data_IF_394995453589
#
_entry.id   IF_394995453589
#
_cell.length_a   1.000
_cell.length_b   1.000
_cell.length_c   1.000
_cell.angle_alpha   90.00
_cell.angle_beta   90.00
_cell.angle_gamma   90.00
#
_symmetry.space_group_name_H-M   'P 1'
#
loop_
_entity.id
_entity.type
_entity.pdbx_description
1 polymer ?
#
# COMPACT_ATOMS: atom_id res chain seq x y z
N UNK A 1 -13.40 -13.62 -12.97
CA UNK A 1 -13.07 -13.30 -14.20
C UNK A 1 -11.93 -14.07 -14.93
N UNK A 2 -12.04 -14.94 -16.02
CA UNK A 2 -11.01 -15.84 -16.48
C UNK A 2 -10.43 -15.11 -16.91
N UNK A 3 -8.88 -15.71 -17.19
CA UNK A 3 -6.94 -15.27 -17.05
C UNK A 3 -7.34 -15.23 -18.88
N UNK A 4 -7.94 -15.60 -19.16
CA UNK A 4 -8.39 -15.25 -20.97
C UNK A 4 -9.27 -13.65 -20.86
N UNK A 5 -10.03 -13.77 -20.18
CA UNK A 5 -11.05 -12.23 -20.27
C UNK A 5 -10.46 -11.12 -19.79
N UNK A 6 -9.55 -11.48 -18.76
CA UNK A 6 -8.34 -10.14 -18.14
C UNK A 6 -7.43 -9.53 -19.19
N UNK A 7 -7.39 -10.97 -20.09
CA UNK A 7 -6.01 -10.60 -21.09
C UNK A 7 -7.06 -9.77 -22.12
N UNK A 8 -7.92 -10.05 -22.55
CA UNK A 8 -8.69 -9.36 -23.45
C UNK A 8 -9.08 -7.96 -23.14
N UNK A 9 -9.22 -7.68 -21.89
CA UNK A 9 -9.58 -6.68 -21.41
C UNK A 9 -8.24 -5.87 -21.71
N UNK A 10 -7.05 -6.09 -20.79
CA UNK A 10 -5.93 -5.71 -21.12
C UNK A 10 -5.57 -4.83 -22.46
N UNK A 11 -5.73 -5.95 -23.47
CA UNK A 11 -4.91 -5.64 -24.70
C UNK A 11 -5.93 -4.69 -25.71
N UNK A 12 -7.51 -4.74 -24.94
CA UNK A 12 -8.58 -3.77 -25.76
C UNK A 12 -7.95 -2.11 -24.60
N UNK A 13 -8.07 -2.41 -23.87
CA UNK A 13 -7.56 -0.84 -22.60
C UNK A 13 -5.93 -0.24 -23.86
N UNK A 14 -5.01 -1.19 -23.92
CA UNK A 14 -3.53 -0.98 -24.60
C UNK A 14 -4.09 -1.01 -25.85
N UNK A 15 -4.62 -0.66 -26.72
CA UNK A 15 -5.49 -0.41 -28.04
C UNK A 15 -6.17 0.98 -27.95
N UNK A 16 -6.91 1.17 -27.29
CA UNK A 16 -7.93 2.45 -26.72
C UNK A 16 -6.45 3.60 -26.35
N UNK A 17 -5.36 3.11 -25.51
CA UNK A 17 -4.76 4.28 -25.26
C UNK A 17 -3.70 4.83 -26.39
N UNK A 18 -3.55 3.47 -27.06
CA UNK A 18 -2.17 3.99 -28.34
C UNK A 18 -2.80 4.58 -29.43
N UNK A 19 -4.29 4.38 -29.80
CA UNK A 19 -5.12 5.26 -31.00
C UNK A 19 -5.23 6.39 -30.84
N UNK A 20 -5.33 6.74 -29.21
CA UNK A 20 -5.46 7.74 -28.35
C UNK A 20 -4.36 8.43 -28.72
N UNK A 21 -3.13 8.31 -28.61
CA UNK A 21 -1.76 9.08 -28.21
C UNK A 21 -1.54 9.14 -29.85
N UNK A 22 -1.70 8.47 -30.79
CA UNK A 22 -1.32 8.84 -32.23
C UNK A 22 -2.18 9.46 -32.93
N UNK A 23 -3.26 9.75 -32.45
CA UNK A 23 -3.87 10.51 -33.07
C UNK A 23 -5.58 11.65 -32.23
N UNK A 24 -4.21 12.18 -31.20
CA UNK A 24 -5.31 13.13 -30.54
C UNK A 24 -6.14 13.91 -30.74
N UNK A 25 -5.86 14.28 -31.76
CA UNK A 25 -7.12 15.79 -32.31
C UNK A 25 -8.78 15.04 -33.27
N UNK A 26 -8.42 13.35 -32.97
CA UNK A 26 -9.48 12.90 -34.41
C UNK A 26 -9.64 11.56 -33.34
N UNK A 27 -10.55 11.39 -32.35
CA UNK A 27 -11.92 10.90 -32.26
C UNK A 27 -12.18 11.10 -30.49
N UNK A 28 -13.09 11.95 -30.47
CA UNK A 28 -13.96 11.94 -29.02
C UNK A 28 -14.59 10.36 -29.18
N UNK A 29 -14.93 9.76 -29.93
CA UNK A 29 -15.37 8.73 -29.60
C UNK A 29 -14.53 7.50 -29.00
N UNK A 30 -13.12 7.86 -29.57
CA UNK A 30 -12.63 6.83 -28.82
C UNK A 30 -12.33 7.03 -26.82
N UNK A 31 -12.57 8.56 -27.02
CA UNK A 31 -12.06 8.63 -25.34
C UNK A 31 -13.94 8.67 -25.13
N UNK A 32 -14.72 8.90 -25.43
CA UNK A 32 -16.01 8.77 -25.34
C UNK A 32 -16.28 6.94 -24.62
N UNK A 33 -15.73 6.28 -25.79
CA UNK A 33 -15.34 4.64 -25.16
C UNK A 33 -14.73 4.11 -24.25
N UNK A 34 -13.33 4.80 -24.14
CA UNK A 34 -12.86 4.79 -23.02
C UNK A 34 -13.35 5.36 -21.28
N UNK A 35 -13.84 6.32 -21.56
CA UNK A 35 -14.54 6.65 -20.43
C UNK A 35 -16.18 6.00 -20.37
N UNK A 36 -16.57 5.90 -21.13
CA UNK A 36 -17.51 4.81 -20.93
C UNK A 36 -17.48 3.77 -20.54
N UNK A 37 -16.18 3.24 -21.12
CA UNK A 37 -15.76 1.54 -20.19
C UNK A 37 -15.96 1.71 -18.54
N UNK A 38 -14.44 3.09 -18.72
CA UNK A 38 -14.16 3.46 -17.26
C UNK A 38 -16.09 3.43 -16.36
N UNK A 39 -16.62 4.52 -16.68
CA UNK A 39 -17.94 4.84 -16.14
C UNK A 39 -18.81 3.55 -16.04
N UNK A 40 -18.60 2.57 -16.97
CA UNK A 40 -19.60 1.54 -17.14
C UNK A 40 -18.97 0.42 -15.87
N UNK A 41 -17.94 0.04 -15.67
CA UNK A 41 -16.71 -0.42 -14.67
C UNK A 41 -16.90 0.43 -13.37
N UNK A 42 -17.20 1.47 -13.03
CA UNK A 42 -16.80 2.44 -12.10
C UNK A 42 -18.91 2.49 -11.22
N UNK A 43 -19.56 1.78 -11.98
CA UNK A 43 -20.92 1.72 -10.81
C UNK A 43 -20.99 1.21 -9.70
N UNK A 44 -19.78 0.58 -8.85
CA UNK A 44 -19.70 -0.09 -7.77
C UNK A 44 -18.28 0.03 -7.10
N UNK A 45 -18.27 -0.62 -6.00
CA UNK A 45 -17.05 -0.88 -5.23
C UNK A 45 -15.88 -1.04 -6.23
N UNK A 46 -14.08 -0.59 -5.81
CA UNK A 46 -13.38 -0.65 -6.84
C UNK A 46 -13.75 -1.08 -8.19
N UNK A 47 -13.55 0.40 -9.16
CA UNK A 47 -13.80 -0.53 -10.20
C UNK A 47 -13.19 -1.36 -10.82
N UNK A 48 -14.19 -2.35 -11.75
CA UNK A 48 -12.84 -3.47 -12.04
C UNK A 48 -11.77 -3.50 -13.22
N UNK A 49 -11.39 -2.02 -13.15
CA UNK A 49 -10.62 -1.52 -14.24
C UNK A 49 -9.35 -1.14 -12.95
N UNK A 50 -9.97 -1.03 -12.07
CA UNK A 50 -8.82 -1.02 -10.95
C UNK A 50 -8.25 -1.87 -11.12
N UNK A 51 -8.73 -3.08 -11.00
CA UNK A 51 -8.13 -4.79 -10.23
C UNK A 51 -7.40 -4.84 -11.65
N UNK A 52 -8.09 -4.28 -13.22
CA UNK A 52 -6.99 -4.81 -14.37
C UNK A 52 -5.66 -3.83 -14.28
N UNK A 53 -5.85 -2.15 -13.97
CA UNK A 53 -4.34 -1.86 -14.12
C UNK A 53 -3.47 -1.68 -12.43
N UNK A 54 -3.97 -2.78 -11.77
CA UNK A 54 -3.46 -3.26 -10.34
C UNK A 54 -2.33 -4.32 -11.51
N UNK A 55 -3.03 -5.11 -12.52
CA UNK A 55 -2.17 -6.90 -13.15
C UNK A 55 -0.95 -5.96 -14.31
N UNK A 56 -1.13 -4.34 -14.50
CA UNK A 56 -0.43 -4.35 -15.14
C UNK A 56 1.26 -3.92 -14.86
N UNK A 57 2.35 -3.74 -15.72
CA UNK A 57 3.16 -3.72 -15.46
C UNK A 57 3.67 -2.38 -15.29
N UNK A 58 4.68 -1.60 -14.57
CA UNK A 58 5.33 -0.03 -14.00
C UNK A 58 5.26 0.10 -15.33
N UNK A 59 5.90 0.11 -16.37
CA UNK A 59 5.95 0.86 -17.53
C UNK A 59 4.81 1.11 -18.19
N UNK A 60 3.63 -0.13 -18.15
CA UNK A 60 2.01 0.36 -18.99
C UNK A 60 1.80 1.16 -18.15
N UNK A 61 1.46 1.18 -17.03
CA UNK A 61 1.07 2.31 -16.06
C UNK A 61 1.25 3.57 -16.25
N UNK A 62 2.94 3.83 -16.08
CA UNK A 62 3.75 5.03 -16.63
C UNK A 62 3.07 5.56 -18.02
N UNK A 63 2.86 4.86 -19.27
CA UNK A 63 2.66 5.59 -19.78
C UNK A 63 1.04 5.61 -19.55
N UNK A 64 0.17 4.78 -19.20
CA UNK A 64 -1.25 5.33 -19.35
C UNK A 64 -0.98 6.95 -18.35
N UNK A 65 -0.28 6.93 -17.40
CA UNK A 65 -0.12 8.05 -16.60
C UNK A 65 0.21 9.49 -17.75
N UNK A 66 1.32 9.14 -18.24
CA UNK A 66 1.75 10.14 -19.61
C UNK A 66 0.90 10.69 -20.27
N UNK A 67 0.06 9.71 -21.02
CA UNK A 67 -0.99 10.13 -21.22
C UNK A 67 -2.61 10.46 -21.10
N UNK A 68 -2.78 10.27 -19.61
CA UNK A 68 -4.05 11.00 -19.09
C UNK A 68 -3.39 12.68 -19.00
N UNK A 69 -2.22 12.60 -18.14
CA UNK A 69 -1.85 14.16 -17.75
C UNK A 69 -1.70 15.05 -19.59
N UNK A 70 -1.06 14.56 -20.48
CA UNK A 70 -1.45 15.25 -21.67
C UNK A 70 -3.10 15.21 -21.38
N UNK A 71 -3.63 14.68 -22.23
CA UNK A 71 -5.23 14.79 -22.42
C UNK A 71 -6.11 15.45 -21.27
N UNK A 72 -5.46 15.23 -19.67
CA UNK A 72 -6.13 15.96 -18.81
C UNK A 72 -6.13 18.19 -19.24
N UNK A 73 -5.22 18.35 -19.99
CA UNK A 73 -5.24 19.95 -20.78
C UNK A 73 -6.10 20.13 -21.17
N UNK A 74 -7.11 19.03 -22.27
CA UNK A 74 -7.94 19.37 -23.41
C UNK A 74 -9.56 18.73 -22.47
N UNK A 75 -9.44 18.15 -21.33
CA UNK A 75 -10.61 17.41 -20.96
C UNK A 75 -11.64 18.66 -20.02
N UNK A 76 -11.11 19.80 -19.38
CA UNK A 76 -11.45 20.46 -18.76
C UNK A 76 -12.71 21.35 -19.86
N UNK A 77 -12.39 21.74 -20.82
CA UNK A 77 -13.31 22.25 -21.92
C UNK A 77 -14.55 21.58 -22.31
N UNK A 78 -13.95 20.08 -22.07
CA UNK A 78 -15.48 18.84 -22.77
C UNK A 78 -16.34 18.55 -21.52
N UNK A 79 -16.09 18.88 -20.05
CA UNK A 79 -17.02 18.59 -19.20
C UNK A 79 -17.20 17.39 -18.51
N UNK A 80 -16.00 16.38 -18.69
CA UNK A 80 -15.82 15.42 -18.36
C UNK A 80 -15.04 14.98 -17.29
N UNK A 81 -14.66 16.43 -16.49
CA UNK A 81 -14.02 16.19 -15.84
C UNK A 81 -13.70 15.52 -14.22
N UNK A 82 -15.21 14.65 -13.92
CA UNK A 82 -15.12 13.75 -12.31
C UNK A 82 -14.78 12.70 -12.91
N UNK A 83 -15.19 11.90 -13.49
CA UNK A 83 -15.04 10.67 -14.15
C UNK A 83 -13.32 10.36 -14.37
N UNK A 84 -12.91 11.15 -15.44
CA UNK A 84 -11.58 11.80 -15.96
C UNK A 84 -10.95 11.90 -14.51
N UNK A 85 -11.57 12.66 -13.58
CA UNK A 85 -10.06 12.88 -12.70
C UNK A 85 -9.98 12.04 -11.35
N UNK A 86 -11.30 10.90 -11.30
CA UNK A 86 -10.96 10.17 -10.81
C UNK A 86 -10.38 8.85 -11.22
N UNK A 87 -10.31 8.51 -12.63
CA UNK A 87 -9.31 7.26 -13.50
C UNK A 87 -7.97 8.24 -13.24
N UNK A 88 -7.76 8.98 -13.41
CA UNK A 88 -6.19 9.37 -13.10
C UNK A 88 -5.82 9.13 -12.05
N UNK A 89 -6.86 9.74 -11.10
CA UNK A 89 -5.83 9.61 -9.21
C UNK A 89 -5.99 8.10 -9.33
N UNK A 90 -6.44 7.19 -9.54
CA UNK A 90 -6.50 5.54 -9.44
C UNK A 90 -4.84 5.14 -10.32
N UNK A 91 -4.66 5.56 -11.60
CA UNK A 91 -3.87 5.66 -12.13
C UNK A 91 -2.52 6.01 -11.30
N UNK A 92 -2.51 7.55 -11.02
CA UNK A 92 -1.52 7.87 -10.03
C UNK A 92 -1.07 7.02 -8.58
N UNK A 93 -2.19 6.53 -8.05
CA UNK A 93 -1.99 5.75 -6.83
C UNK A 93 -1.26 4.26 -6.98
N UNK A 94 -1.57 3.77 -8.10
CA UNK A 94 -1.41 2.85 -8.69
C UNK A 94 0.34 2.64 -8.82
N UNK A 95 1.01 4.05 -9.11
CA UNK A 95 1.99 4.63 -9.54
C UNK A 95 3.02 5.00 -8.46
N UNK A 96 2.48 5.43 -7.10
CA UNK A 96 2.91 5.45 -5.91
C UNK A 96 3.16 4.39 -5.35
N UNK A 97 2.24 3.53 -5.74
CA UNK A 97 1.85 2.32 -4.89
C UNK A 97 3.45 1.60 -5.58
N UNK A 98 3.81 1.36 -6.55
CA UNK A 98 4.95 0.79 -7.32
C UNK A 98 5.93 0.97 -6.83
N UNK A 99 5.69 2.42 -6.47
CA UNK A 99 7.48 2.97 -6.50
C UNK A 99 7.60 2.98 -4.68
N UNK A 100 6.04 2.47 -4.15
CA UNK A 100 6.45 2.23 -2.20
C UNK A 100 7.06 1.00 -2.42
N UNK A 101 6.32 0.02 -3.02
CA UNK A 101 6.76 -1.39 -2.86
C UNK A 101 8.40 -1.53 -3.36
N UNK A 102 8.58 -0.90 -4.53
CA UNK A 102 10.26 -1.33 -4.79
C UNK A 102 11.18 -0.72 -3.61
N UNK A 103 10.78 0.06 -2.81
CA UNK A 103 11.81 0.86 -1.79
C UNK A 103 11.92 -0.51 -0.57
N UNK A 104 10.75 -1.29 -0.74
CA UNK A 104 10.42 -2.63 1.01
C UNK A 104 12.11 -3.16 0.22
N UNK A 105 12.21 -3.70 -0.42
CA UNK A 105 13.22 -4.84 -0.33
C UNK A 105 14.32 -4.22 0.14
N UNK A 106 15.16 -2.80 -0.26
CA UNK A 106 16.68 -2.31 -0.29
C UNK A 106 16.35 -1.68 1.47
N UNK A 107 14.91 -1.75 2.06
CA UNK A 107 14.82 -0.50 3.31
C UNK A 107 14.92 -1.53 4.33
N UNK A 108 14.34 -3.04 4.49
CA UNK A 108 14.16 -3.82 5.61
C UNK A 108 15.36 -4.94 5.41
N UNK A 109 15.73 -5.60 6.30
CA UNK A 109 17.05 -6.21 6.63
C UNK A 109 16.34 -7.24 6.38
N UNK A 110 16.87 -8.67 5.76
CA UNK A 110 16.37 -9.87 5.30
C UNK A 110 16.84 -11.08 6.55
N UNK A 111 16.40 -11.37 6.99
CA UNK A 111 16.80 -12.19 8.19
C UNK A 111 15.68 -13.23 8.70
N UNK A 112 16.17 -14.31 8.87
CA UNK A 112 15.44 -15.24 9.54
C UNK A 112 15.36 -14.21 11.93
N UNK A 113 13.49 -15.04 12.37
CA UNK A 113 13.41 -14.88 13.65
C UNK A 113 13.30 -16.24 14.57
N UNK A 114 14.34 -16.31 15.50
CA UNK A 114 14.06 -17.84 16.31
C UNK A 114 12.69 -17.89 16.49
N UNK A 115 12.22 -18.97 16.95
CA UNK A 115 11.04 -19.41 17.73
C UNK A 115 10.77 -18.82 18.91
N UNK A 116 11.60 -18.45 20.16
CA UNK A 116 11.80 -17.87 21.28
C UNK A 116 11.98 -16.07 20.98
N UNK A 117 12.19 -15.33 19.61
CA UNK A 117 12.13 -14.52 19.70
C UNK A 117 10.83 -13.87 18.51
N UNK A 118 10.00 -14.62 18.84
CA UNK A 118 8.35 -14.17 18.30
C UNK A 118 7.50 -13.69 18.60
N UNK A 119 7.35 -14.18 20.05
CA UNK A 119 6.60 -13.69 20.99
C UNK A 119 7.05 -13.74 22.67
N UNK A 120 6.62 -12.78 23.11
CA UNK A 120 7.41 -12.13 24.56
C UNK A 120 6.96 -12.91 25.91
N UNK A 121 5.78 -13.82 25.50
CA UNK A 121 5.45 -14.68 26.94
C UNK A 121 5.19 -16.01 26.12
N UNK A 122 5.33 -17.18 27.36
CA UNK A 122 5.03 -18.45 27.27
C UNK A 122 4.20 -19.34 26.76
N UNK A 123 3.01 -18.68 25.83
CA UNK A 123 1.58 -19.33 25.57
C UNK A 123 1.85 -20.67 24.58
N UNK A 124 1.56 -21.66 25.27
CA UNK A 124 1.92 -23.08 24.79
C UNK A 124 0.80 -23.31 24.33
N UNK A 125 -0.51 -22.20 24.08
CA UNK A 125 -1.46 -22.52 22.80
C UNK A 125 -1.24 -23.08 22.20
N UNK A 126 -2.16 -24.05 21.57
CA UNK A 126 -1.49 -24.70 20.58
C UNK A 126 -1.71 -24.25 18.91
N UNK A 127 -3.19 -22.85 18.74
CA UNK A 127 -3.30 -22.23 17.74
C UNK A 127 -2.48 -21.81 17.42
N UNK A 128 -1.25 -20.93 18.04
CA UNK A 128 -0.22 -19.93 17.92
C UNK A 128 1.29 -20.93 17.01
N UNK A 129 1.44 -22.17 17.26
CA UNK A 129 1.93 -22.90 17.33
C UNK A 129 2.83 -23.16 15.46
N UNK A 130 1.69 -23.59 15.00
CA UNK A 130 1.58 -23.47 13.51
C UNK A 130 2.61 -22.22 12.86
N UNK A 131 1.86 -21.25 13.14
CA UNK A 131 2.25 -19.72 12.77
C UNK A 131 3.62 -18.93 12.95
N UNK A 132 3.99 -19.17 14.37
CA UNK A 132 5.70 -19.06 15.06
C UNK A 132 6.42 -20.19 14.28
N UNK A 133 5.98 -21.47 13.68
CA UNK A 133 6.89 -22.59 12.73
C UNK A 133 7.05 -21.44 11.31
N UNK A 134 6.02 -21.01 10.66
CA UNK A 134 6.11 -20.44 9.53
C UNK A 134 6.97 -19.33 9.78
N UNK A 135 6.94 -18.61 10.96
CA UNK A 135 7.75 -17.70 10.81
C UNK A 135 8.97 -17.19 11.64
N UNK A 136 9.65 -18.74 12.19
CA UNK A 136 10.62 -18.86 12.60
C UNK A 136 11.67 -20.04 11.27
N UNK A 137 10.71 -20.31 10.23
CA UNK A 137 11.34 -21.39 9.61
C UNK A 137 11.67 -19.96 8.05
N UNK A 138 11.53 -19.62 8.03
CA UNK A 138 11.31 -18.26 6.68
C UNK A 138 11.99 -17.35 7.09
N UNK A 139 12.53 -16.81 5.87
CA UNK A 139 12.84 -14.94 5.56
C UNK A 139 11.70 -14.26 5.20
N UNK A 140 11.41 -13.24 5.75
CA UNK A 140 9.94 -12.71 5.22
C UNK A 140 10.09 -12.31 3.79
N UNK A 141 10.75 -12.40 2.52
CA UNK A 141 10.97 -12.96 1.64
C UNK A 141 9.94 -13.93 1.25
N UNK A 142 10.71 -14.77 1.64
CA UNK A 142 10.20 -16.03 1.62
C UNK A 142 8.76 -16.40 2.23
N UNK A 143 7.95 -16.07 3.01
CA UNK A 143 6.63 -15.97 3.54
C UNK A 143 5.49 -15.40 2.06
N UNK A 144 5.19 -16.63 2.29
CA UNK A 144 3.80 -16.56 0.95
C UNK A 144 2.97 -15.33 1.24
N UNK A 145 1.63 -15.21 0.44
CA UNK A 145 0.16 -15.04 1.40
C UNK A 145 -0.73 -15.65 1.67
N UNK A 146 -0.62 -16.41 1.59
CA UNK A 146 -1.80 -17.35 2.73
C UNK A 146 -0.78 -17.65 4.14
N UNK A 147 0.64 -18.08 4.06
CA UNK A 147 1.35 -17.19 5.13
C UNK A 147 1.11 -16.58 6.27
N UNK A 148 1.12 -15.29 5.50
CA UNK A 148 1.01 -13.99 5.72
C UNK A 148 -0.02 -14.16 6.03
N UNK A 149 -1.48 -14.48 5.59
CA UNK A 149 -2.86 -14.21 5.89
C UNK A 149 -3.26 -14.80 7.07
N UNK A 150 -2.30 -16.34 7.41
CA UNK A 150 -2.66 -17.19 8.67
C UNK A 150 -2.01 -16.70 9.94
N UNK A 151 -0.32 -15.83 9.68
CA UNK A 151 0.07 -15.47 10.62
C UNK A 151 -1.03 -13.77 10.96
N UNK A 152 -1.78 -13.11 9.98
CA UNK A 152 -2.64 -11.73 10.53
C UNK A 152 -3.46 -12.41 11.35
N UNK A 153 -4.00 -13.52 10.87
CA UNK A 153 -5.76 -14.13 11.82
C UNK A 153 -5.02 -14.41 13.31
N UNK A 154 -3.89 -15.41 12.87
CA UNK A 154 -3.61 -16.05 14.33
C UNK A 154 -2.88 -15.22 15.74
N UNK A 155 -2.07 -14.76 14.98
CA UNK A 155 -1.29 -13.71 16.26
C UNK A 155 -1.77 -12.36 17.15
N UNK A 156 -1.69 -12.44 17.90
CA UNK A 156 -1.56 -11.01 19.15
C UNK A 156 -0.69 -10.14 18.66
N UNK A 157 -0.83 -9.19 18.11
CA UNK A 157 0.30 -8.32 17.72
C UNK A 157 0.81 -7.69 19.42
N UNK A 158 0.38 -7.82 20.26
CA UNK A 158 0.92 -6.90 21.52
C UNK A 158 1.76 -7.76 21.96
N UNK A 159 1.93 -9.53 21.50
CA UNK A 159 2.89 -9.91 22.29
C UNK A 159 4.08 -10.44 21.41
N UNK A 160 4.03 -9.88 20.31
CA UNK A 160 5.30 -9.79 19.07
C UNK A 160 6.68 -8.79 19.81
N UNK A 161 7.81 -9.97 20.04
CA UNK A 161 9.30 -8.98 20.44
C UNK A 161 9.47 -7.71 19.21
N UNK A 162 10.37 -7.04 19.50
CA UNK A 162 11.06 -6.17 18.59
C UNK A 162 11.28 -6.72 17.36
N UNK A 163 11.73 -8.06 17.37
CA UNK A 163 12.77 -8.77 16.59
C UNK A 163 11.81 -9.07 15.47
N UNK A 164 10.47 -9.83 15.80
CA UNK A 164 9.11 -10.09 15.50
C UNK A 164 8.53 -8.94 14.73
N UNK A 165 8.39 -7.66 15.09
CA UNK A 165 7.69 -6.20 14.87
C UNK A 165 8.40 -5.88 13.61
N UNK A 166 9.85 -5.96 13.61
CA UNK A 166 10.72 -6.06 12.63
C UNK A 166 10.99 -6.91 10.75
N UNK A 167 10.55 -7.89 11.42
CA UNK A 167 10.62 -9.19 10.78
C UNK A 167 9.29 -8.83 9.85
N UNK A 168 8.29 -8.63 10.43
CA UNK A 168 7.10 -8.75 9.44
C UNK A 168 6.98 -7.59 9.23
N UNK A 169 6.80 -6.53 9.70
CA UNK A 169 6.91 -5.66 8.74
C UNK A 169 6.79 -4.94 7.64
N UNK A 170 7.66 -5.54 6.55
CA UNK A 170 8.08 -5.88 5.03
C UNK A 170 6.80 -6.45 4.64
N UNK A 171 6.45 -7.43 5.43
CA UNK A 171 5.47 -8.23 4.77
C UNK A 171 4.11 -7.75 4.69
N UNK A 172 3.63 -7.18 5.82
CA UNK A 172 2.91 -6.17 5.75
C UNK A 172 2.70 -5.27 4.98
N UNK A 173 3.34 -4.46 4.45
CA UNK A 173 3.57 -3.88 3.31
C UNK A 173 3.31 -4.72 1.84
N UNK A 174 4.34 -5.13 1.73
CA UNK A 174 4.32 -5.84 0.76
C UNK A 174 2.72 -6.73 0.15
N UNK A 175 2.35 -7.10 1.06
CA UNK A 175 1.05 -8.12 1.18
C UNK A 175 -0.18 -7.10 0.68
N UNK A 176 -0.37 -6.04 1.28
CA UNK A 176 -1.10 -5.04 1.39
C UNK A 176 -1.27 -4.14 -0.38
N UNK A 177 0.03 -4.11 -0.29
CA UNK A 177 0.48 -3.26 -1.61
C UNK A 177 0.10 -4.08 -2.78
N UNK A 178 0.45 -5.61 -3.17
CA UNK A 178 0.16 -6.26 -4.14
C UNK A 178 -1.50 -7.31 -3.94
N UNK A 179 -2.58 -6.41 -2.56
CA UNK A 179 -4.12 -6.78 -2.81
C UNK A 179 -5.11 -5.78 -2.52
N UNK A 180 -4.80 -4.44 -2.61
CA UNK A 180 -5.40 -3.43 -2.59
C UNK A 180 -6.76 -3.53 -2.75
N UNK A 181 -6.98 -4.52 -2.95
CA UNK A 181 -8.58 -4.63 -3.27
C UNK A 181 -9.59 -5.38 -1.89
N UNK A 182 -8.29 -5.80 -1.19
CA UNK A 182 -8.99 -6.75 0.28
C UNK A 182 -8.90 -6.26 1.80
N UNK A 183 -9.88 -4.59 1.76
CA UNK A 183 -10.40 -3.82 2.18
C UNK A 183 -10.04 -4.08 4.14
N UNK A 184 -10.68 -5.34 4.32
CA UNK A 184 -10.90 -5.99 5.41
C UNK A 184 -9.51 -6.09 6.17
N UNK A 185 -8.39 -6.14 5.12
CA UNK A 185 -6.74 -6.35 5.82
C UNK A 185 -6.19 -4.99 6.36
N UNK A 186 -6.90 -3.69 5.63
CA UNK A 186 -6.22 -2.77 6.43
C UNK A 186 -6.29 -2.53 7.17
N UNK A 187 -7.98 -2.54 8.12
CA UNK A 187 -7.34 -2.70 9.65
C UNK A 187 -6.58 -3.34 10.28
N UNK A 188 -6.08 -4.35 9.85
CA UNK A 188 -5.64 -5.26 11.06
C UNK A 188 -4.10 -4.55 10.93
N UNK A 189 -3.50 -4.51 9.23
CA UNK A 189 -2.32 -3.89 9.19
C UNK A 189 -1.94 -2.63 9.75
N UNK A 190 -2.88 -1.91 9.70
CA UNK A 190 -3.06 -0.55 10.50
C UNK A 190 -2.80 -0.47 11.97
N UNK A 191 -3.62 -1.60 12.01
CA UNK A 191 -3.38 -1.53 13.90
C UNK A 191 -1.74 -2.04 14.04
N UNK A 192 -1.27 -2.94 13.21
CA UNK A 192 -0.10 -3.59 13.44
C UNK A 192 0.88 -2.82 13.33
N UNK A 193 1.00 -1.69 12.56
CA UNK A 193 1.63 -1.26 12.32
C UNK A 193 1.78 0.47 13.34
N UNK A 194 0.70 0.65 13.85
CA UNK A 194 0.44 1.95 15.03
C UNK A 194 0.99 1.11 15.95
N UNK A 195 0.71 -0.02 16.34
CA UNK A 195 1.66 -1.01 17.26
C UNK A 195 3.02 -1.27 17.19
N UNK A 196 3.52 -1.46 16.02
CA UNK A 196 5.37 -1.18 15.91
C UNK A 196 5.69 0.02 15.74
N UNK A 197 5.26 1.08 15.69
CA UNK A 197 5.76 2.73 15.47
C UNK A 197 5.26 2.86 16.89
N UNK A 198 4.24 3.05 17.77
CA UNK A 198 4.16 3.50 18.99
C UNK A 198 4.29 2.77 19.79
N UNK A 199 4.63 1.00 20.15
CA UNK A 199 5.43 0.72 20.98
C UNK A 199 7.01 0.88 21.61
N UNK A 200 7.48 1.28 20.20
CA UNK A 200 8.93 1.10 20.23
C UNK A 200 9.77 1.31 18.91
N UNK A 201 9.92 3.04 19.06
CA UNK A 201 10.47 4.08 18.15
C UNK A 201 12.09 3.54 17.74
N UNK A 202 12.40 2.73 18.74
CA UNK A 202 14.06 2.61 18.70
C UNK A 202 13.92 1.49 17.80
N UNK A 203 13.18 0.41 16.90
CA UNK A 203 13.25 -0.73 16.37
C UNK A 203 14.03 -0.48 14.52
N UNK A 204 13.03 0.39 14.69
CA UNK A 204 12.92 1.17 13.00
C UNK A 204 13.54 2.43 12.92
N UNK A 205 14.76 2.21 11.88
CA UNK A 205 15.43 3.50 11.45
C UNK A 205 14.45 4.69 10.73
N UNK A 206 15.38 5.69 10.70
CA UNK A 206 14.41 6.69 9.91
C UNK A 206 13.94 6.45 8.28
N UNK A 207 14.59 5.74 7.97
CA UNK A 207 14.37 5.22 6.44
C UNK A 207 13.19 4.59 6.19
N UNK A 208 13.38 3.31 7.43
CA UNK A 208 12.17 2.30 7.72
C UNK A 208 10.79 2.96 8.03
N UNK A 209 11.05 4.09 9.12
CA UNK A 209 9.76 4.75 9.63
C UNK A 209 9.14 5.82 8.32
N UNK A 210 10.07 6.12 7.76
CA UNK A 210 9.62 7.11 6.49
C UNK A 210 8.67 6.27 5.48
N UNK A 211 9.46 5.27 5.01
CA UNK A 211 8.61 4.35 3.96
C UNK A 211 7.11 3.83 4.71
N UNK A 212 6.98 3.88 6.05
CA UNK A 212 6.23 3.31 6.22
C UNK A 212 4.82 4.08 6.47
N UNK A 213 5.55 5.36 7.07
CA UNK A 213 4.52 6.94 6.80
C UNK A 213 3.80 7.01 5.35
N UNK A 214 4.72 6.75 4.64
CA UNK A 214 4.54 7.05 3.08
C UNK A 214 3.41 6.13 2.63
N UNK A 215 3.57 5.31 3.26
CA UNK A 215 2.66 3.73 3.05
C UNK A 215 1.22 4.43 3.54
N UNK A 216 0.97 4.53 5.12
CA UNK A 216 0.13 4.90 5.74
C UNK A 216 -0.90 6.38 5.47
N UNK A 217 0.11 7.46 4.40
CA UNK A 217 -0.29 8.36 3.52
C UNK A 217 -1.00 7.91 2.27
N UNK A 218 -0.48 7.09 1.32
CA UNK A 218 -0.85 6.68 0.55
C UNK A 218 -2.29 5.39 0.59
N UNK A 219 -2.80 4.74 1.60
CA UNK A 219 -3.66 4.30 2.24
C UNK A 219 -4.92 5.19 2.46
N UNK A 220 -4.32 6.21 3.38
CA UNK A 220 -5.20 7.42 3.52
C UNK A 220 -5.80 7.97 2.43
N UNK A 221 -5.21 8.45 1.81
CA UNK A 221 -5.29 8.92 0.30
C UNK A 221 -6.29 8.41 -0.53
N UNK A 222 -6.60 6.69 -0.46
CA UNK A 222 -6.96 5.70 -0.99
C UNK A 222 -8.72 6.09 -0.90
N UNK A 223 -8.92 6.12 0.44
CA UNK A 223 -10.10 6.89 1.08
C UNK A 223 -11.55 6.22 0.67
N UNK A 224 -11.69 5.58 -0.34
CA UNK A 224 -12.76 4.79 -0.54
C UNK A 224 -13.29 4.00 0.18
N UNK A 225 -12.45 3.07 0.51
CA UNK A 225 -13.39 1.90 1.02
C UNK A 225 -12.60 1.24 2.42
N UNK A 226 -12.26 2.48 3.33
CA UNK A 226 -11.35 2.44 4.67
C UNK A 226 -12.42 2.41 5.94
N UNK A 227 -12.80 1.84 7.14
CA UNK A 227 -12.92 2.20 8.03
C UNK A 227 -12.77 3.37 8.95
N UNK A 228 -14.12 4.44 9.07
CA UNK A 228 -13.48 5.67 10.12
C UNK A 228 -12.24 5.24 10.91
N UNK A 229 -12.68 4.70 11.14
CA UNK A 229 -12.06 4.09 12.67
C UNK A 229 -10.11 3.99 12.05
N UNK A 230 -10.26 2.75 10.65
CA UNK A 230 -8.83 2.47 10.05
C UNK A 230 -8.05 4.18 10.05
N UNK A 231 -9.00 5.04 9.22
CA UNK A 231 -8.42 6.34 9.41
C UNK A 231 -8.32 6.78 10.06
N UNK A 232 -8.72 7.21 11.41
CA UNK A 232 -8.20 7.81 12.56
C UNK A 232 -7.17 7.41 13.09
N UNK A 233 -6.70 6.31 13.36
CA UNK A 233 -5.43 5.54 13.66
C UNK A 233 -4.38 5.94 12.73
N UNK A 234 -4.72 5.63 11.47
CA UNK A 234 -3.59 6.65 10.32
C UNK A 234 -3.16 7.53 10.65
N UNK A 235 -4.40 8.38 10.57
CA UNK A 235 -3.55 9.93 10.86
C UNK A 235 -3.29 10.13 12.15
N UNK A 236 -3.64 9.41 13.77
CA UNK A 236 -2.87 9.49 14.50
C UNK A 236 -1.55 9.32 14.65
N UNK A 237 -1.14 7.73 13.92
CA UNK A 237 0.16 7.33 13.72
C UNK A 237 0.81 8.32 12.61
N UNK A 238 0.62 9.17 11.94
CA UNK A 238 1.25 10.25 11.10
C UNK A 238 1.53 11.04 11.49
N UNK A 239 0.63 11.65 12.69
CA UNK A 239 0.83 12.76 13.78
C UNK A 239 1.88 12.25 14.63
N UNK A 240 1.91 11.36 15.25
CA UNK A 240 2.93 10.86 16.07
C UNK A 240 4.62 11.45 15.37
N UNK A 241 4.19 11.12 14.17
CA UNK A 241 5.69 10.71 13.82
C UNK A 241 6.05 12.76 12.92
N UNK A 242 5.30 13.33 12.54
CA UNK A 242 5.09 14.55 12.43
C UNK A 242 5.56 15.56 13.20
N UNK A 243 5.07 15.46 14.52
CA UNK A 243 5.23 16.42 15.09
C UNK A 243 6.48 16.28 16.31
N UNK A 244 7.66 14.86 15.57
CA UNK A 244 8.90 14.86 16.24
C UNK A 244 10.29 15.95 15.58
N UNK A 245 9.97 16.50 15.01
CA UNK A 245 10.65 17.78 14.68
C UNK A 245 10.88 18.71 15.96
N UNK A 246 9.90 19.02 16.55
CA UNK A 246 9.87 19.69 17.82
C UNK A 246 10.59 18.78 19.10
N UNK A 247 10.92 17.74 18.95
CA UNK A 247 11.56 16.86 20.43
C UNK A 247 12.97 16.53 20.43
N UNK A 248 13.12 17.00 19.50
CA UNK A 248 14.71 17.61 19.47
C UNK A 248 15.64 18.68 20.08
N UNK A 249 14.72 19.26 19.89
CA UNK A 249 14.40 20.52 20.64
C UNK A 249 14.75 20.56 22.32
N UNK A 250 14.18 19.40 22.99
CA UNK A 250 13.63 19.51 24.48
C UNK A 250 15.11 18.93 24.79
N UNK A 251 15.66 17.61 24.20
CA UNK A 251 17.01 17.20 24.78
C UNK A 251 18.43 17.80 24.65
N UNK A 252 18.37 18.96 23.87
CA UNK A 252 19.60 19.23 23.97
C UNK A 252 19.68 20.48 24.85
N UNK A 253 18.89 20.62 25.86
CA UNK A 253 18.39 21.97 26.89
C UNK A 253 19.25 21.12 28.19
N UNK A 254 18.72 20.09 28.51
CA UNK A 254 19.28 19.42 29.67
C UNK A 254 20.87 19.20 29.61
N UNK A 255 21.82 18.98 28.86
CA UNK A 255 22.79 18.87 29.16
C UNK A 255 23.94 20.31 29.02
N UNK A 256 23.75 21.50 29.78
CA UNK A 256 24.77 22.45 30.64
C UNK A 256 24.89 22.88 31.83
N UNK A 257 25.41 21.59 32.28
CA UNK A 257 25.43 22.75 33.64
C UNK A 257 27.42 22.18 33.72
N UNK A 258 27.92 23.60 33.75
CA UNK A 258 28.92 24.01 34.58
C UNK A 258 28.65 25.06 34.87
N UNK A 259 29.42 26.02 36.56
CA UNK A 259 30.04 25.25 37.67
C UNK A 259 29.29 25.69 38.93
#
# INVERSE_FOLDING_TARGET
>A
MSDKQKNENVLHLNTLLLSSIENPSIDNDCFIELFSYYSNLSQGEVSELFNLLQSLTKNEINIIHNFLEYISKFIKDLGLCCEFEKFLMEVKYIQERNCLEEKIGPTFPVFKVDKNNIISFDDSDNSYIFSIMQLSTKTWIEITYDDFLSILESLEWHAFTNKALLYFTPCCLKYIFSNLSKFHLYGYVVEFLYLALRNKSTIFNTTQINLIIDFLKLIQNFNQEISVETQKRITRTIQLYLQLPSRKAILSRTAIKPT
#
